data_IF_263062265375
#
_entry.id   IF_263062265375
#
_cell.length_a   1.000
_cell.length_b   1.000
_cell.length_c   1.000
_cell.angle_alpha   90.00
_cell.angle_beta   90.00
_cell.angle_gamma   90.00
#
_symmetry.space_group_name_H-M   'P 1'
#
loop_
_entity.id
_entity.type
_entity.pdbx_description
1 polymer ?
#
# COMPACT_ATOMS: atom_id res chain seq x y z
N UNK A 1 -5.11 10.90 -21.94
CA UNK A 1 -4.79 10.89 -20.62
C UNK A 1 -5.51 11.19 -19.16
N UNK A 2 -6.53 10.09 -19.44
CA UNK A 2 -7.47 9.74 -17.84
C UNK A 2 -6.76 8.69 -17.19
N UNK A 3 -6.34 8.19 -18.23
CA UNK A 3 -5.65 6.69 -17.61
C UNK A 3 -4.09 6.90 -17.07
N UNK A 4 -3.61 7.83 -17.65
CA UNK A 4 -2.11 8.53 -16.85
C UNK A 4 -2.64 9.29 -15.79
N UNK A 5 -2.67 10.11 -15.45
CA UNK A 5 -3.32 10.41 -14.27
C UNK A 5 -3.55 9.60 -13.30
N UNK A 6 -4.38 8.52 -13.15
CA UNK A 6 -4.33 7.46 -12.14
C UNK A 6 -3.19 6.56 -12.09
N UNK A 7 -2.78 6.75 -12.92
CA UNK A 7 -1.31 5.64 -12.61
C UNK A 7 -0.79 6.09 -11.48
N UNK A 8 -0.38 7.63 -12.07
CA UNK A 8 -0.04 8.18 -11.09
C UNK A 8 -0.33 8.41 -9.91
N UNK A 9 -1.41 8.86 -9.76
CA UNK A 9 -2.13 8.27 -8.53
C UNK A 9 -1.80 7.07 -7.68
N UNK A 10 -2.21 6.41 -8.13
CA UNK A 10 -1.95 5.27 -7.73
C UNK A 10 -0.21 4.58 -6.67
N UNK A 11 0.50 5.29 -7.97
CA UNK A 11 1.88 4.94 -7.56
C UNK A 11 2.33 6.12 -6.83
N UNK A 12 1.66 7.14 -6.49
CA UNK A 12 2.11 8.03 -5.33
C UNK A 12 1.37 7.97 -4.14
N UNK A 13 0.38 7.26 -4.34
CA UNK A 13 -0.69 6.75 -2.95
C UNK A 13 0.43 5.73 -2.84
N UNK A 14 0.66 4.72 -3.16
CA UNK A 14 1.73 3.61 -3.01
C UNK A 14 2.69 4.14 -2.22
N UNK A 15 3.46 5.22 -2.86
CA UNK A 15 4.79 5.70 -2.04
C UNK A 15 4.62 6.35 -0.75
N UNK A 16 3.15 7.18 -0.39
CA UNK A 16 2.87 7.29 0.67
C UNK A 16 2.83 6.17 1.70
N UNK A 17 2.24 5.30 1.61
CA UNK A 17 2.15 4.25 2.17
C UNK A 17 3.44 3.63 2.77
N UNK A 18 4.31 3.77 1.42
CA UNK A 18 5.77 2.93 1.53
C UNK A 18 6.78 3.69 2.64
N UNK A 19 6.87 5.07 2.37
CA UNK A 19 7.33 5.74 2.97
C UNK A 19 7.00 6.10 4.51
N UNK A 20 5.82 6.37 4.54
CA UNK A 20 5.04 6.11 6.36
C UNK A 20 5.77 4.98 6.99
N UNK A 21 5.55 3.53 6.53
CA UNK A 21 5.91 2.44 6.77
C UNK A 21 7.59 1.98 7.05
N UNK A 22 8.13 2.91 6.07
CA UNK A 22 9.49 2.91 6.18
C UNK A 22 10.07 3.72 7.68
N UNK A 23 9.58 4.74 7.78
CA UNK A 23 9.57 5.68 8.95
C UNK A 23 9.46 4.66 10.28
N UNK A 24 7.99 4.17 10.11
CA UNK A 24 7.83 3.90 11.25
C UNK A 24 8.51 2.29 11.86
N UNK A 25 9.32 1.61 10.89
CA UNK A 25 9.81 0.79 10.72
C UNK A 25 11.07 0.80 11.55
N UNK A 26 11.96 2.14 10.97
CA UNK A 26 13.13 2.75 11.41
C UNK A 26 13.18 3.06 12.73
N UNK A 27 11.98 3.74 12.97
CA UNK A 27 11.76 4.62 14.09
C UNK A 27 11.45 3.10 15.89
N UNK A 28 10.84 2.63 15.01
CA UNK A 28 10.12 1.76 16.60
C UNK A 28 10.59 0.31 16.47
N UNK A 29 11.44 -0.60 14.98
CA UNK A 29 11.72 -1.51 14.80
C UNK A 29 13.52 -1.50 15.08
N UNK A 30 13.96 -0.74 14.40
CA UNK A 30 15.49 -0.33 14.48
C UNK A 30 15.96 0.37 14.74
N UNK A 31 15.46 1.16 16.12
CA UNK A 31 16.07 2.48 16.57
C UNK A 31 17.58 3.01 16.27
N UNK A 32 17.83 3.88 15.77
CA UNK A 32 19.49 3.99 15.46
C UNK A 32 19.97 3.77 14.66
N UNK A 33 19.66 2.85 13.00
CA UNK A 33 19.83 2.59 12.05
C UNK A 33 19.95 3.69 11.20
N UNK A 34 21.19 4.07 10.41
CA UNK A 34 20.33 5.50 9.28
C UNK A 34 19.72 4.93 8.57
N UNK A 35 18.77 5.55 7.66
CA UNK A 35 18.38 5.28 5.82
C UNK A 35 19.48 5.60 5.00
N UNK A 36 19.67 4.63 4.37
CA UNK A 36 20.64 4.86 3.00
C UNK A 36 19.88 5.37 1.92
N UNK A 37 20.85 6.32 0.79
CA UNK A 37 20.06 6.77 -0.09
C UNK A 37 19.59 5.50 -0.90
N UNK A 38 20.41 4.38 -1.30
CA UNK A 38 19.50 2.81 -1.86
C UNK A 38 18.12 2.28 -1.12
N UNK A 39 18.39 2.36 0.37
CA UNK A 39 17.00 1.72 0.64
C UNK A 39 15.89 2.43 0.45
N UNK A 40 16.04 3.96 0.79
CA UNK A 40 14.93 4.76 1.03
C UNK A 40 14.61 4.76 -0.56
N UNK A 41 15.29 5.03 -1.63
CA UNK A 41 14.75 4.77 -2.83
C UNK A 41 14.25 3.92 -3.68
N UNK A 42 14.75 2.77 -3.06
CA UNK A 42 13.80 1.36 -3.40
C UNK A 42 12.72 1.49 -2.50
N UNK A 43 12.79 1.54 -1.33
CA UNK A 43 11.42 1.65 -0.94
C UNK A 43 10.45 2.48 -1.21
N UNK A 44 10.61 3.43 -1.37
CA UNK A 44 9.45 4.63 -2.64
C UNK A 44 9.28 4.09 -4.03
N UNK A 45 10.24 3.59 -4.61
CA UNK A 45 9.82 3.13 -6.21
C UNK A 45 9.18 1.60 -6.05
N UNK A 46 9.25 0.71 -5.07
CA UNK A 46 8.82 -0.57 -5.03
C UNK A 46 7.09 -0.20 -4.29
N UNK A 47 6.81 0.58 -3.26
CA UNK A 47 5.80 1.07 -3.10
C UNK A 47 4.85 1.47 -3.76
N UNK A 48 5.74 2.97 -4.41
CA UNK A 48 4.77 2.99 -5.83
C UNK A 48 4.60 2.39 -7.19
N UNK A 49 4.95 1.14 -6.93
CA UNK A 49 4.88 -0.20 -7.58
C UNK A 49 3.41 -0.80 -7.18
N UNK A 50 3.47 -1.36 -5.85
CA UNK A 50 2.72 -1.52 -4.66
C UNK A 50 1.72 -0.93 -5.27
N UNK A 51 1.34 0.18 -5.17
CA UNK A 51 -0.09 1.45 -5.52
C UNK A 51 -0.13 1.34 -7.07
N UNK A 52 -0.07 0.48 -7.83
CA UNK A 52 0.04 0.48 -9.28
C UNK A 52 -0.68 -0.86 -9.24
N UNK A 53 -0.50 -2.32 -8.43
CA UNK A 53 -1.15 -3.06 -8.24
C UNK A 53 -2.51 -2.74 -7.95
N UNK A 54 -2.68 -1.51 -6.78
CA UNK A 54 -3.88 -1.50 -6.47
C UNK A 54 -4.99 -1.28 -7.15
N UNK A 55 -4.58 -1.26 -8.49
CA UNK A 55 -5.83 -1.18 -9.61
C UNK A 55 -6.09 -2.23 -10.03
N UNK A 56 -6.16 -3.49 -9.64
CA UNK A 56 -6.59 -4.79 -10.05
C UNK A 56 -8.02 -4.38 -9.12
N UNK A 57 -8.21 -4.14 -8.39
CA UNK A 57 -9.87 -3.55 -7.55
C UNK A 57 -10.69 -3.14 -8.31
N UNK A 58 -9.75 -2.01 -9.32
CA UNK A 58 -11.06 -1.52 -10.47
C UNK A 58 -11.57 -2.48 -11.17
N UNK A 59 -11.16 -3.72 -11.49
CA UNK A 59 -11.42 -4.65 -12.64
C UNK A 59 -13.03 -5.43 -12.16
N UNK A 60 -13.35 -6.17 -12.84
CA UNK A 60 -14.61 -7.14 -12.73
C UNK A 60 -14.19 -8.23 -12.14
N UNK A 61 -12.99 -8.28 -11.56
CA UNK A 61 -12.57 -9.51 -10.71
C UNK A 61 -13.13 -9.57 -9.12
N UNK A 62 -13.39 -10.83 -9.03
CA UNK A 62 -14.48 -11.02 -7.80
C UNK A 62 -13.12 -10.48 -6.66
N UNK A 63 -14.00 -10.04 -5.67
CA UNK A 63 -13.22 -9.15 -4.69
C UNK A 63 -11.92 -9.89 -3.62
N UNK A 64 -12.49 -11.29 -3.68
CA UNK A 64 -11.14 -11.99 -3.20
C UNK A 64 -10.03 -12.79 -3.87
N UNK A 65 -10.37 -12.65 -5.29
CA UNK A 65 -9.67 -12.98 -6.29
C UNK A 65 -8.23 -11.64 -6.42
N UNK A 66 -9.00 -10.63 -6.42
CA UNK A 66 -8.26 -9.51 -6.59
C UNK A 66 -7.57 -8.93 -5.19
N UNK A 67 -7.61 -9.28 -4.13
CA UNK A 67 -6.93 -9.57 -2.38
C UNK A 67 -5.96 -10.16 -2.59
N UNK A 68 -6.28 -11.33 -3.33
CA UNK A 68 -5.05 -12.50 -3.35
C UNK A 68 -4.08 -12.34 -4.10
N UNK A 69 -4.06 -11.64 -5.59
CA UNK A 69 -3.37 -11.03 -6.64
C UNK A 69 -2.78 -10.00 -5.62
N UNK A 70 -3.85 -9.32 -5.48
CA UNK A 70 -2.55 -8.37 -4.66
C UNK A 70 -1.70 -8.33 -3.67
N UNK A 71 -2.33 -9.43 -2.71
CA UNK A 71 -1.49 -9.64 -1.23
C UNK A 71 -0.26 -11.05 -1.64
N UNK A 72 -0.08 -11.07 -2.78
CA UNK A 72 1.21 -12.30 -3.62
C UNK A 72 1.50 -10.72 -4.43
N UNK A 73 1.35 -10.31 -4.96
CA UNK A 73 2.26 -9.42 -5.66
C UNK A 73 2.95 -8.16 -5.03
N UNK A 74 2.37 -8.09 -4.00
CA UNK A 74 2.88 -6.97 -2.92
C UNK A 74 4.11 -7.57 -2.43
N UNK A 75 3.89 -8.95 -1.81
CA UNK A 75 5.16 -9.93 -1.22
C UNK A 75 6.14 -10.19 -2.23
N UNK A 76 5.68 -10.35 -3.24
CA UNK A 76 6.89 -10.44 -4.62
C UNK A 76 7.43 -9.33 -4.74
N UNK A 77 6.83 -7.66 -4.34
CA UNK A 77 7.18 -6.57 -4.83
C UNK A 77 8.87 -6.62 -3.02
N UNK A 78 7.75 -6.70 -2.14
CA UNK A 78 8.87 -7.02 -0.77
C UNK A 78 9.78 -7.62 -1.14
N UNK A 79 10.06 -8.76 -1.57
CA UNK A 79 10.98 -9.88 -1.72
C UNK A 79 12.05 -9.52 -2.63
N UNK A 80 11.44 -8.40 -3.49
CA UNK A 80 12.42 -7.82 -4.74
C UNK A 80 13.41 -6.92 -3.89
N UNK A 81 12.21 -6.07 -3.09
CA UNK A 81 13.27 -4.95 -2.15
C UNK A 81 14.23 -5.43 -1.29
N UNK A 82 14.36 -6.72 -0.41
CA UNK A 82 15.01 -6.87 0.06
C UNK A 82 16.23 -8.21 -0.08
N UNK A 83 16.02 -8.62 -1.65
CA UNK A 83 17.09 -8.67 -2.25
C UNK A 83 17.51 -7.46 -2.90
N UNK A 84 17.47 -6.23 -3.60
CA UNK A 84 18.09 -5.48 -3.39
C UNK A 84 18.93 -4.41 -2.46
N UNK A 85 18.51 -5.13 -1.86
CA UNK A 85 19.02 -4.14 0.21
C UNK A 85 19.82 -5.32 1.14
N UNK A 86 21.25 -5.52 0.95
CA UNK A 86 21.76 -6.35 1.84
C UNK A 86 21.20 -6.06 3.32
N UNK A 87 20.83 -5.02 3.80
CA UNK A 87 20.60 -5.28 5.15
C UNK A 87 19.17 -5.73 5.48
N UNK A 88 17.70 -5.73 4.63
CA UNK A 88 16.65 -6.47 4.59
C UNK A 88 17.14 -7.91 4.57
N UNK A 89 17.36 -8.49 5.49
CA UNK A 89 17.47 -10.18 6.13
C UNK A 89 16.12 -10.48 5.82
N UNK A 90 15.35 -11.57 5.19
CA UNK A 90 14.07 -12.50 5.26
C UNK A 90 14.59 -13.40 6.48
N UNK A 91 13.56 -12.72 7.35
CA UNK A 91 13.06 -13.84 7.76
C UNK A 91 12.14 -13.94 8.72
N UNK A 92 11.27 -15.04 9.26
CA UNK A 92 9.97 -14.98 10.34
C UNK A 92 9.55 -13.66 10.95
N UNK A 93 10.28 -12.82 11.62
CA UNK A 93 9.94 -11.97 12.34
C UNK A 93 9.30 -10.41 10.65
N UNK A 94 10.52 -10.18 10.15
CA UNK A 94 10.41 -9.55 8.92
C UNK A 94 8.88 -10.14 8.23
N UNK A 95 8.51 -11.34 7.82
CA UNK A 95 7.30 -11.50 7.02
C UNK A 95 5.73 -11.03 8.37
N UNK A 96 6.27 -11.48 9.20
CA UNK A 96 5.39 -11.16 10.37
C UNK A 96 5.08 -9.52 10.39
N UNK A 97 6.06 -8.58 10.25
CA UNK A 97 5.84 -6.95 10.05
C UNK A 97 5.35 -7.22 9.07
N UNK A 98 5.66 -7.28 7.87
CA UNK A 98 4.97 -7.24 5.90
C UNK A 98 3.62 -7.43 6.43
N UNK A 99 3.28 -8.72 6.93
CA UNK A 99 1.38 -9.43 7.28
C UNK A 99 1.25 -8.15 8.28
N UNK A 100 1.04 -7.72 9.22
CA UNK A 100 0.80 -6.58 10.09
C UNK A 100 0.64 -5.60 9.56
N UNK A 101 1.95 -4.99 8.83
CA UNK A 101 1.52 -3.65 7.79
C UNK A 101 0.73 -3.45 7.13
N UNK A 102 0.57 -5.10 6.18
CA UNK A 102 -0.78 -5.00 4.92
C UNK A 102 -1.96 -5.09 6.09
N UNK A 103 -2.34 -5.81 6.63
CA UNK A 103 -3.12 -5.62 7.46
C UNK A 103 -3.81 -4.24 7.80
N UNK A 104 -2.98 -3.40 8.50
CA UNK A 104 -3.51 -2.19 8.48
C UNK A 104 -3.08 -1.19 7.89
N UNK A 105 -2.64 -1.40 6.65
CA UNK A 105 -2.89 -0.27 5.49
C UNK A 105 -4.10 -0.35 4.93
N UNK A 106 -4.53 -1.91 4.61
CA UNK A 106 -6.25 -2.20 4.14
C UNK A 106 -7.19 -2.35 5.09
N UNK A 107 -7.05 -1.80 6.49
CA UNK A 107 -7.96 -1.27 7.43
C UNK A 107 -8.25 -0.29 7.38
N UNK A 108 -7.35 0.96 6.82
CA UNK A 108 -7.50 2.28 6.92
C UNK A 108 -7.84 2.56 5.73
N UNK A 109 -7.71 1.65 4.63
CA UNK A 109 -8.31 1.73 2.71
C UNK A 109 -9.45 1.23 3.40
N UNK A 110 -9.76 0.32 3.95
CA UNK A 110 -11.43 0.10 4.00
C UNK A 110 -12.25 1.12 5.37
N UNK A 111 -11.69 1.95 6.39
CA UNK A 111 -12.21 2.92 6.72
C UNK A 111 -12.56 4.12 6.35
N UNK A 112 -11.24 4.15 5.11
CA UNK A 112 -11.80 5.36 4.16
C UNK A 112 -12.81 5.57 3.04
N UNK A 113 -12.69 3.92 2.49
CA UNK A 113 -14.07 3.88 1.49
C UNK A 113 -15.03 3.62 2.00
N UNK A 114 -15.64 3.55 3.55
CA UNK A 114 -16.75 3.00 4.24
C UNK A 114 -17.24 4.60 4.52
N UNK A 115 -16.59 5.95 4.66
CA UNK A 115 -16.55 6.99 5.10
C UNK A 115 -16.94 7.53 3.93
N UNK A 116 -16.23 7.31 2.31
CA UNK A 116 -16.53 7.48 1.19
C UNK A 116 -18.15 7.81 0.52
N UNK A 117 -18.32 6.12 0.95
CA UNK A 117 -19.62 5.49 0.65
C UNK A 117 -20.77 6.06 1.48
N UNK A 118 -20.57 6.70 2.71
CA UNK A 118 -21.77 7.25 3.58
C UNK A 118 -21.93 7.87 3.10
N UNK A 119 -20.67 9.32 3.14
CA UNK A 119 -21.07 10.40 2.21
C UNK A 119 -21.50 10.46 1.11
N UNK A 120 -21.42 9.82 0.29
CA UNK A 120 -22.15 9.93 -1.25
C UNK A 120 -23.71 9.58 -1.04
N UNK A 121 -24.14 8.43 0.44
CA UNK A 121 -25.48 7.96 0.69
C UNK A 121 -26.32 9.45 0.84
N UNK A 122 -25.50 9.97 1.66
CA UNK A 122 -26.23 11.35 2.32
C UNK A 122 -26.53 12.02 1.57
N UNK A 123 -25.25 12.25 0.56
CA UNK A 123 -25.65 13.72 -0.44
C UNK A 123 -27.13 12.66 -1.48
N UNK A 124 -27.15 11.55 -1.56
CA UNK A 124 -28.14 11.33 -2.76
C UNK A 124 -29.42 11.42 -1.60
N UNK A 125 -29.51 11.15 -0.29
CA UNK A 125 -30.86 11.29 0.58
C UNK A 125 -31.15 12.40 0.88
N UNK A 126 -30.26 13.56 1.19
CA UNK A 126 -30.55 14.95 1.23
C UNK A 126 -31.06 15.79 -0.36
N UNK A 127 -30.81 15.34 -1.51
CA UNK A 127 -31.04 15.23 -2.84
C UNK A 127 -32.82 15.04 -3.05
N UNK A 128 -33.36 13.47 -2.44
CA UNK A 128 -34.47 12.99 -2.67
C UNK A 128 -35.24 13.38 -1.66
N UNK A 129 -34.83 14.16 -0.25
CA UNK A 129 -35.76 15.01 0.42
C UNK A 129 -36.37 16.37 0.18
N UNK A 130 -35.73 17.13 -1.40
CA UNK A 130 -35.73 18.25 -1.77
C UNK A 130 -37.02 17.77 -3.04
#
# INVERSE_FOLDING_TARGET
MKWFGKCVDYFFTGMGFGAISYVCILTFLYPGIAPTIRETTSVLIISGFIGLISMIFETDLPMSIAIIIHFVGTFCLFLAMALINPRWVINISTIVVFVLIYVIIWLICLLEQKKTVNRINDRIKKRNLK
#
